data_IF_401304873281
#
_entry.id   IF_401304873281
#
_cell.length_a   1.000
_cell.length_b   1.000
_cell.length_c   1.000
_cell.angle_alpha   90.00
_cell.angle_beta   90.00
_cell.angle_gamma   90.00
#
_symmetry.space_group_name_H-M   'P 1'
#
loop_
_entity.id
_entity.type
_entity.pdbx_description
1 polymer ?
#
# COMPACT_ATOMS: atom_id res chain seq x y z
N UNK A 1 -2.78 -22.78 -4.50
CA UNK A 1 -3.22 -21.36 -4.14
C UNK A 1 -2.25 -20.65 -4.35
N UNK A 2 -2.17 -19.76 -4.92
CA UNK A 2 -1.40 -18.00 -4.86
C UNK A 2 -1.00 -17.60 -3.80
N UNK A 3 0.00 -17.49 -2.99
CA UNK A 3 -0.07 -16.83 -1.66
C UNK A 3 0.12 -15.20 -2.19
N UNK A 4 -1.28 -14.36 -1.15
CA UNK A 4 -0.99 -13.35 -1.04
C UNK A 4 0.58 -12.95 -0.68
N UNK A 5 0.46 -11.08 -1.17
CA UNK A 5 1.14 -10.22 -0.91
C UNK A 5 0.80 -9.67 0.55
N UNK A 6 1.43 -9.54 1.72
CA UNK A 6 1.90 -9.37 3.24
C UNK A 6 2.35 -8.18 3.36
N UNK A 7 1.78 -7.54 4.78
CA UNK A 7 2.51 -6.57 5.73
C UNK A 7 3.05 -6.68 6.66
N UNK A 8 4.44 -6.81 7.24
CA UNK A 8 5.27 -7.05 7.85
C UNK A 8 5.14 -6.60 9.30
N UNK A 9 5.29 -5.23 9.25
CA UNK A 9 4.58 -4.05 10.17
C UNK A 9 2.86 -4.50 11.08
N UNK A 10 3.70 -3.97 12.30
CA UNK A 10 1.68 -3.85 12.62
C UNK A 10 1.03 -2.79 12.31
N UNK A 11 -0.17 -2.77 12.50
CA UNK A 11 -1.29 -1.99 12.26
C UNK A 11 -0.51 -0.41 13.00
N UNK A 12 -0.44 -0.24 14.09
CA UNK A 12 -0.23 0.73 14.65
C UNK A 12 1.16 1.47 13.91
N UNK A 13 1.95 0.99 13.47
CA UNK A 13 3.64 1.57 12.81
C UNK A 13 2.47 1.54 11.77
N UNK A 14 1.86 1.28 10.65
CA UNK A 14 1.64 1.27 9.54
C UNK A 14 0.06 2.50 9.21
N UNK A 15 -0.46 2.70 10.51
CA UNK A 15 -1.45 3.72 10.71
C UNK A 15 -0.75 4.81 11.09
N UNK A 16 0.46 4.70 11.64
CA UNK A 16 1.03 6.04 11.96
C UNK A 16 1.87 6.56 10.54
N UNK A 17 2.64 5.59 9.57
CA UNK A 17 2.74 5.79 8.45
C UNK A 17 2.08 6.74 7.68
N UNK A 18 0.68 6.12 7.64
CA UNK A 18 -0.42 6.72 6.53
C UNK A 18 -0.53 7.55 6.81
N UNK A 19 -0.57 8.06 8.18
CA UNK A 19 -0.99 9.77 8.58
C UNK A 19 0.15 10.72 8.23
N UNK A 20 1.11 10.08 8.59
CA UNK A 20 2.14 10.78 7.99
C UNK A 20 2.33 11.16 6.60
N UNK A 21 2.06 10.36 5.64
CA UNK A 21 2.65 10.19 3.92
C UNK A 21 1.04 10.33 3.33
N UNK A 22 -0.29 10.43 3.85
CA UNK A 22 -1.05 10.69 2.79
C UNK A 22 -1.58 11.77 2.15
N UNK A 23 -1.50 11.54 0.83
CA UNK A 23 -1.79 13.02 -0.02
C UNK A 23 -0.30 13.02 -0.27
N UNK A 24 0.76 12.47 0.05
CA UNK A 24 2.17 12.58 -0.97
C UNK A 24 2.29 11.40 -2.18
N UNK A 25 1.41 10.84 -2.15
CA UNK A 25 2.15 9.79 -3.29
C UNK A 25 0.72 9.56 -4.35
N UNK A 26 0.92 8.68 -5.22
CA UNK A 26 0.28 9.12 -6.75
C UNK A 26 -1.11 8.55 -6.04
N UNK A 27 -2.27 8.97 -6.52
CA UNK A 27 -3.62 8.96 -6.26
C UNK A 27 -4.05 8.51 -7.52
N UNK A 28 -4.60 6.94 -6.96
CA UNK A 28 -5.11 5.96 -8.26
C UNK A 28 -6.65 7.16 -8.70
N UNK A 29 -6.58 7.06 -9.63
CA UNK A 29 -8.35 7.42 -10.20
C UNK A 29 -8.98 6.56 -11.19
N UNK A 30 -10.02 6.53 -11.80
CA UNK A 30 -10.69 6.12 -13.02
C UNK A 30 -9.93 6.36 -14.17
N UNK A 31 -10.39 6.25 -15.68
CA UNK A 31 -10.44 6.76 -16.45
C UNK A 31 -10.91 8.04 -16.89
N UNK A 32 -12.28 8.48 -15.97
CA UNK A 32 -13.01 9.39 -16.00
C UNK A 32 -12.19 10.41 -15.14
N UNK A 33 -11.01 9.92 -14.47
CA UNK A 33 -10.33 11.47 -13.59
C UNK A 33 -11.28 11.14 -11.62
N UNK A 34 -12.14 10.25 -11.98
CA UNK A 34 -13.08 10.10 -10.03
C UNK A 34 -11.99 9.09 -9.32
N UNK A 35 -11.37 9.85 -8.15
CA UNK A 35 -10.68 9.20 -7.22
C UNK A 35 -11.25 7.64 -6.95
N UNK A 36 -10.22 6.90 -6.77
CA UNK A 36 -10.71 5.57 -6.52
C UNK A 36 -10.35 5.12 -4.97
N UNK A 37 -10.15 6.25 -3.76
CA UNK A 37 -10.02 6.11 -2.77
C UNK A 37 -8.20 5.63 -2.24
N UNK A 38 -7.87 5.37 -3.78
CA UNK A 38 -6.61 4.58 -3.49
C UNK A 38 -5.40 6.11 -3.89
N UNK A 39 -4.38 5.31 -2.73
CA UNK A 39 -2.74 6.07 -3.09
C UNK A 39 -2.13 5.24 -3.50
N UNK A 40 -0.94 5.14 -4.15
CA UNK A 40 0.39 4.39 -4.03
C UNK A 40 1.43 5.25 -2.88
N UNK A 41 2.07 4.64 -2.06
CA UNK A 41 2.84 5.58 -1.05
C UNK A 41 4.15 4.76 -1.12
N UNK A 42 5.22 5.74 -1.04
CA UNK A 42 6.49 5.29 -0.91
C UNK A 42 6.51 5.56 1.09
N UNK A 43 6.45 4.74 2.03
CA UNK A 43 6.69 4.68 3.06
C UNK A 43 7.98 4.56 3.54
N UNK A 44 8.97 4.40 2.67
CA UNK A 44 10.58 4.84 3.06
C UNK A 44 10.92 4.15 4.41
N UNK A 45 10.30 2.68 4.58
CA UNK A 45 10.74 1.80 5.72
C UNK A 45 10.34 0.67 4.63
N UNK A 46 10.88 -0.79 4.66
CA UNK A 46 9.98 -1.91 4.28
C UNK A 46 8.91 -2.00 5.10
N UNK A 47 7.58 -2.35 4.33
CA UNK A 47 6.49 -2.41 5.02
C UNK A 47 6.04 -3.74 4.47
N UNK A 48 6.64 -4.89 3.69
CA UNK A 48 6.50 -5.99 3.83
C UNK A 48 6.59 -6.56 2.13
N UNK A 49 5.95 -7.49 2.17
CA UNK A 49 6.27 -8.59 0.84
C UNK A 49 5.28 -7.95 -0.63
N UNK A 50 5.76 -8.38 -1.34
CA UNK A 50 5.13 -8.69 -2.63
C UNK A 50 5.37 -9.82 -3.42
N UNK A 51 4.55 -10.91 -3.74
CA UNK A 51 4.51 -12.02 -4.35
C UNK A 51 3.96 -11.81 -6.03
N UNK A 52 5.22 -12.25 -6.40
CA UNK A 52 5.66 -11.86 -7.77
C UNK A 52 6.04 -13.52 -8.66
N UNK A 53 5.12 -14.14 -8.93
CA UNK A 53 5.06 -15.42 -9.46
C UNK A 53 5.65 -16.46 -8.43
N UNK A 54 5.35 -16.62 -7.30
CA UNK A 54 6.07 -17.43 -6.60
C UNK A 54 6.90 -16.84 -5.05
N UNK A 55 7.95 -15.26 -5.73
CA UNK A 55 9.14 -15.25 -4.89
C UNK A 55 8.35 -13.64 -4.41
N UNK A 56 8.92 -14.21 -3.05
CA UNK A 56 8.50 -12.76 -2.13
C UNK A 56 9.44 -11.49 -2.28
N UNK A 57 8.93 -10.18 -2.78
CA UNK A 57 10.02 -9.36 -2.67
C UNK A 57 9.94 -8.34 -1.84
N UNK A 58 11.15 -8.01 -1.09
CA UNK A 58 10.57 -6.58 0.34
C UNK A 58 10.37 -5.82 -0.57
N UNK A 59 9.63 -4.48 0.00
CA UNK A 59 8.89 -3.65 -0.51
C UNK A 59 8.41 -2.58 0.68
N UNK A 60 8.80 -1.14 0.35
CA UNK A 60 8.70 0.20 0.57
C UNK A 60 7.71 0.70 0.51
N UNK A 61 6.66 -0.12 -0.92
CA UNK A 61 5.79 0.60 -1.99
C UNK A 61 4.70 0.24 -1.35
N UNK A 62 3.68 0.65 -1.09
CA UNK A 62 1.84 0.23 -0.39
C UNK A 62 0.78 0.83 -1.32
N UNK A 63 -0.25 0.01 -1.56
CA UNK A 63 -1.25 0.98 -1.94
C UNK A 63 -2.12 0.89 -0.86
N UNK A 64 -1.92 1.69 -0.93
CA UNK A 64 -3.33 2.64 0.34
C UNK A 64 -4.67 2.35 -0.20
N UNK A 65 -5.67 1.91 0.36
CA UNK A 65 -6.99 1.94 0.24
C UNK A 65 -7.77 2.04 1.37
N UNK A 66 -8.23 3.85 1.02
CA UNK A 66 -9.11 4.44 2.11
C UNK A 66 -10.49 4.09 1.80
N UNK A 67 -11.26 3.56 3.06
CA UNK A 67 -12.67 3.30 3.31
C UNK A 67 -12.93 3.93 4.86
N UNK A 68 -14.76 4.06 4.91
CA UNK A 68 -14.92 4.61 6.08
C UNK A 68 -14.76 4.14 7.22
N UNK A 69 -14.57 2.63 7.19
CA UNK A 69 -14.43 1.29 8.14
C UNK A 69 -12.99 1.67 8.47
N UNK A 70 -11.99 1.99 7.28
CA UNK A 70 -11.20 1.47 7.56
C UNK A 70 -9.37 1.79 6.79
N UNK A 71 -8.51 1.92 7.22
CA UNK A 71 -7.55 1.74 6.07
C UNK A 71 -6.99 0.70 5.69
N UNK A 72 -6.83 -0.01 4.64
CA UNK A 72 -5.23 -1.06 4.43
C UNK A 72 -4.52 -0.86 3.63
N UNK A 73 -3.57 -1.42 3.79
CA UNK A 73 -2.10 -1.16 2.74
C UNK A 73 -1.60 -2.36 2.47
N UNK A 74 -1.40 -2.56 0.82
CA UNK A 74 -1.05 -3.77 0.13
C UNK A 74 0.09 -3.55 -0.52
N UNK A 75 1.09 -4.34 0.20
CA UNK A 75 2.30 -4.11 -0.44
C UNK A 75 2.57 -4.38 -2.10
N UNK A 76 3.31 -3.23 -2.66
CA UNK A 76 3.49 -2.91 -4.16
C UNK A 76 4.71 -3.22 -4.83
N UNK A 77 4.96 -3.18 -6.01
CA UNK A 77 5.93 -3.31 -6.67
C UNK A 77 5.93 -1.81 -6.62
N UNK A 78 7.70 -1.26 -6.69
CA UNK A 78 8.14 -0.14 -6.71
C UNK A 78 7.30 0.27 -8.13
N UNK A 79 6.63 1.90 -8.15
CA UNK A 79 5.72 2.78 -9.05
C UNK A 79 6.80 3.19 -10.32
#
# INVERSE_FOLDING_TARGET
MPIPSYTELDNNELNSFIQQKTGSGRLIASDTGEWRNKEVIDFGKDIGKVNINGKFITTKWGIVHYSKTGTHVIPKKED
#
